data_IF_387762686832
#
_entry.id   IF_387762686832
#
_cell.length_a   1.000
_cell.length_b   1.000
_cell.length_c   1.000
_cell.angle_alpha   90.00
_cell.angle_beta   90.00
_cell.angle_gamma   90.00
#
_symmetry.space_group_name_H-M   'P 1'
#
loop_
_entity.id
_entity.type
_entity.pdbx_description
1 polymer ?
#
# COMPACT_ATOMS: atom_id res chain seq x y z
N UNK A 1 -11.99 -4.41 17.58
CA UNK A 1 -13.36 -4.97 16.03
C UNK A 1 -13.67 -6.46 16.53
N UNK A 2 -14.80 -7.20 16.79
CA UNK A 2 -15.44 -8.46 16.33
C UNK A 2 -14.78 -9.00 14.80
N UNK A 3 -14.76 -9.82 14.62
CA UNK A 3 -14.29 -10.60 13.19
C UNK A 3 -15.26 -10.26 11.98
N UNK A 4 -16.82 -10.26 12.41
CA UNK A 4 -17.70 -9.72 11.45
C UNK A 4 -17.65 -8.32 10.96
N UNK A 5 -17.07 -7.52 11.86
CA UNK A 5 -16.76 -6.01 11.75
C UNK A 5 -15.24 -5.41 10.70
N UNK A 6 -14.56 -6.61 11.33
CA UNK A 6 -13.09 -6.45 10.32
C UNK A 6 -13.48 -6.73 9.04
N UNK A 7 -13.99 -8.14 8.68
CA UNK A 7 -14.51 -8.67 7.49
C UNK A 7 -14.73 -7.04 6.62
N UNK A 8 -15.91 -6.60 7.48
CA UNK A 8 -16.67 -5.68 6.43
C UNK A 8 -15.57 -4.33 6.30
N UNK A 9 -14.55 -3.91 7.38
CA UNK A 9 -13.76 -3.45 6.83
C UNK A 9 -13.04 -3.47 5.98
N UNK A 10 -12.34 -4.70 5.97
CA UNK A 10 -11.29 -5.38 4.54
C UNK A 10 -11.91 -5.32 3.35
N UNK A 11 -13.01 -5.72 3.23
CA UNK A 11 -14.06 -5.60 2.02
C UNK A 11 -14.19 -4.17 1.18
N UNK A 12 -14.38 -3.27 2.57
CA UNK A 12 -14.79 -1.94 2.00
C UNK A 12 -13.19 -1.24 1.80
N UNK A 13 -12.12 -1.61 2.00
CA UNK A 13 -10.95 -1.44 1.42
C UNK A 13 -10.78 -2.28 0.01
N UNK A 14 -10.90 -3.53 -0.20
CA UNK A 14 -11.04 -3.90 -1.51
C UNK A 14 -11.45 -3.60 -2.57
N UNK A 15 -12.86 -2.90 -1.78
CA UNK A 15 -13.61 -2.09 -3.04
C UNK A 15 -13.15 -0.92 -3.07
N UNK A 16 -12.64 -0.33 -2.86
CA UNK A 16 -11.63 0.83 -2.80
C UNK A 16 -10.44 0.72 -3.52
N UNK A 17 -9.60 -0.18 -3.21
CA UNK A 17 -8.68 -0.64 -4.00
C UNK A 17 -9.22 -0.55 -5.78
N UNK A 18 -9.87 -1.62 -5.62
CA UNK A 18 -10.34 -2.14 -7.21
C UNK A 18 -10.86 -0.92 -7.81
N UNK A 19 -11.70 -0.02 -6.83
CA UNK A 19 -12.37 1.09 -7.95
C UNK A 19 -11.08 2.30 -8.02
N UNK A 20 -10.46 2.16 -7.13
CA UNK A 20 -8.82 3.58 -7.11
C UNK A 20 -8.22 3.33 -8.24
N UNK A 21 -7.95 2.01 -8.45
CA UNK A 21 -6.77 1.50 -9.86
C UNK A 21 -7.57 1.03 -11.26
N UNK A 22 -7.02 1.32 -12.40
CA UNK A 22 -7.14 0.69 -13.46
C UNK A 22 -7.32 -0.99 -13.65
N UNK A 23 -7.87 -1.27 -15.07
CA UNK A 23 -8.27 -2.55 -14.90
C UNK A 23 -6.55 -3.57 -15.09
N UNK A 24 -5.71 -2.40 -15.83
CA UNK A 24 -4.84 -3.13 -16.07
C UNK A 24 -3.56 -3.31 -14.95
N UNK A 25 -4.10 -2.32 -13.56
CA UNK A 25 -3.38 -2.40 -12.65
C UNK A 25 -3.99 -3.92 -11.72
N UNK A 26 -2.81 -4.14 -11.04
CA UNK A 26 -3.22 -5.72 -10.22
C UNK A 26 -3.45 -5.22 -8.75
N UNK A 27 -4.44 -5.53 -8.14
CA UNK A 27 -4.46 -5.39 -6.86
C UNK A 27 -5.11 -6.87 -6.15
N UNK A 28 -4.30 -7.51 -5.04
CA UNK A 28 -4.54 -8.71 -4.33
C UNK A 28 -4.18 -8.47 -2.91
N UNK A 29 -5.02 -9.11 -2.28
CA UNK A 29 -4.56 -9.30 -0.97
C UNK A 29 -3.53 -10.35 -0.42
N UNK A 30 -2.23 -10.03 0.57
CA UNK A 30 -1.52 -10.92 0.92
C UNK A 30 -1.73 -11.54 1.98
N UNK A 31 -3.04 -11.35 2.48
CA UNK A 31 -3.40 -11.73 3.75
C UNK A 31 -3.17 -10.78 5.03
N UNK A 32 -4.49 -10.99 6.46
CA UNK A 32 -4.52 -10.79 7.33
C UNK A 32 -5.36 -9.38 6.40
N UNK A 33 -4.70 -7.64 6.92
CA UNK A 33 -4.92 -6.42 6.54
C UNK A 33 -4.11 -6.43 5.38
N UNK A 34 -3.23 -6.90 5.01
CA UNK A 34 -2.20 -6.42 3.57
C UNK A 34 -2.47 -6.83 2.51
N UNK A 35 -2.82 -5.57 1.78
CA UNK A 35 -3.36 -5.58 0.21
C UNK A 35 -1.67 -5.30 -1.00
N UNK A 36 -1.62 -5.35 -1.63
CA UNK A 36 -0.52 -5.22 -2.94
C UNK A 36 -1.57 -4.48 -3.86
N UNK A 37 -0.63 -3.57 -4.60
CA UNK A 37 -1.17 -3.09 -5.77
C UNK A 37 -0.14 -2.87 -6.91
N UNK A 38 -0.09 -3.78 -8.06
CA UNK A 38 1.16 -3.52 -9.30
C UNK A 38 0.54 -2.31 -10.11
N UNK A 39 0.91 -1.66 -10.21
CA UNK A 39 1.04 -0.72 -11.10
C UNK A 39 1.73 -0.35 -12.11
N UNK A 40 0.99 -0.21 -14.06
CA UNK A 40 1.73 -0.72 -15.13
C UNK A 40 1.79 0.59 -15.53
N UNK A 41 2.52 1.20 -16.68
CA UNK A 41 2.90 2.05 -17.61
C UNK A 41 2.22 3.42 -16.74
N UNK A 42 2.77 3.53 -15.48
CA UNK A 42 2.65 5.39 -14.89
C UNK A 42 4.14 5.89 -15.52
N UNK A 43 3.32 7.04 -15.88
CA UNK A 43 4.29 8.06 -16.78
C UNK A 43 5.38 8.66 -15.41
N UNK A 44 5.37 9.14 -14.44
CA UNK A 44 6.19 9.58 -13.61
C UNK A 44 5.98 9.23 -12.23
N UNK A 45 6.91 9.57 -11.41
CA UNK A 45 6.71 8.98 -9.79
C UNK A 45 5.79 10.00 -8.82
N UNK A 46 5.62 10.94 -9.74
CA UNK A 46 4.40 12.31 -9.75
C UNK A 46 3.05 11.58 -9.52
N UNK A 47 2.69 10.73 -10.34
CA UNK A 47 1.78 10.46 -10.55
C UNK A 47 1.40 9.33 -9.27
N UNK A 48 2.14 8.74 -9.53
CA UNK A 48 2.19 7.30 -8.09
C UNK A 48 1.78 8.40 -6.40
N UNK A 49 2.93 8.98 -6.63
CA UNK A 49 2.41 9.70 -5.43
C UNK A 49 1.02 10.48 -5.20
N UNK A 50 0.65 10.74 -6.38
CA UNK A 50 -0.61 11.43 -5.96
C UNK A 50 -1.86 10.60 -5.99
N UNK A 51 -1.70 9.45 -6.57
CA UNK A 51 -2.34 8.16 -6.48
C UNK A 51 -2.79 7.63 -4.87
N UNK A 52 -0.95 7.87 -4.26
CA UNK A 52 -1.04 6.86 -2.85
C UNK A 52 -1.84 8.38 -2.01
N UNK A 53 -1.48 9.55 -1.98
CA UNK A 53 -2.34 9.96 -1.52
C UNK A 53 -4.13 10.54 -1.18
N UNK A 54 -4.34 10.51 -2.94
CA UNK A 54 -5.72 10.50 -2.81
C UNK A 54 -6.34 8.63 -2.10
N UNK A 55 -5.55 8.13 -2.49
CA UNK A 55 -5.60 6.25 -2.01
C UNK A 55 -5.89 6.56 -0.23
N UNK A 56 -4.83 7.16 0.44
CA UNK A 56 -4.74 7.52 1.94
C UNK A 56 -6.03 8.32 2.43
N UNK A 57 -6.64 9.54 1.40
CA UNK A 57 -7.99 10.16 1.89
C UNK A 57 -9.14 9.24 1.65
N UNK A 58 -9.30 8.35 0.60
CA UNK A 58 -10.30 7.33 0.65
C UNK A 58 -10.28 6.19 1.91
N UNK A 59 -9.41 6.10 1.88
CA UNK A 59 -9.12 5.15 3.43
C UNK A 59 -9.34 5.31 4.89
N UNK A 60 -9.29 6.60 4.89
CA UNK A 60 -9.39 6.96 5.89
C UNK A 60 -10.90 7.01 6.95
N UNK A 61 -11.33 6.26 7.45
CA UNK A 61 -12.75 6.27 7.71
C UNK A 61 -12.62 6.17 9.10
N UNK A 62 -13.92 6.34 10.28
CA UNK A 62 -14.45 6.69 10.80
C UNK A 62 -15.98 5.28 11.31
N UNK A 63 -15.81 4.75 12.26
CA UNK A 63 -16.49 4.20 12.07
C UNK A 63 -17.18 4.00 13.72
N UNK A 64 -18.66 4.32 14.12
CA UNK A 64 -19.33 4.85 15.41
C UNK A 64 -20.40 3.06 15.44
N UNK A 65 -19.64 2.42 16.88
CA UNK A 65 -20.50 0.95 17.05
C UNK A 65 -20.67 1.28 18.82
N UNK A 66 -21.72 0.86 19.50
CA UNK A 66 -22.18 1.05 20.77
C UNK A 66 -21.65 1.75 21.22
N UNK A 67 -22.13 2.98 20.71
CA UNK A 67 -21.29 4.29 20.96
C UNK A 67 -19.68 4.84 21.16
N UNK A 68 -19.06 4.06 20.32
CA UNK A 68 -17.75 4.14 20.46
C UNK A 68 -17.39 4.47 18.50
N UNK A 69 -16.14 5.27 19.11
CA UNK A 69 -16.13 5.48 17.47
C UNK A 69 -14.50 4.87 17.43
N UNK A 70 -14.43 4.52 16.00
CA UNK A 70 -13.38 3.37 15.54
C UNK A 70 -12.82 4.14 14.11
N UNK A 71 -11.17 5.07 14.32
CA UNK A 71 -11.04 5.27 13.23
C UNK A 71 -9.56 4.41 12.86
N UNK A 72 -10.02 3.88 11.11
CA UNK A 72 -9.14 3.65 10.00
C UNK A 72 -8.11 4.21 9.09
N UNK A 73 -7.09 4.00 9.35
CA UNK A 73 -6.30 4.75 8.77
C UNK A 73 -5.33 4.01 7.74
N UNK A 74 -5.19 3.84 6.23
CA UNK A 74 -3.96 3.18 5.70
C UNK A 74 -2.75 3.61 5.88
N UNK A 75 -1.75 2.42 5.48
CA UNK A 75 -0.10 3.19 5.65
C UNK A 75 0.31 2.47 4.19
N UNK A 76 1.22 3.02 3.60
CA UNK A 76 1.29 2.70 2.15
C UNK A 76 2.81 2.78 2.01
N UNK A 77 3.72 1.73 1.64
CA UNK A 77 5.27 1.67 1.26
C UNK A 77 5.15 1.68 -0.27
N UNK A 78 5.93 1.88 -0.95
CA UNK A 78 6.05 2.11 -2.22
C UNK A 78 7.35 1.72 -2.93
N UNK A 79 7.18 0.89 -3.78
CA UNK A 79 8.72 0.62 -5.09
C UNK A 79 8.55 0.28 -5.80
N UNK A 80 9.64 1.58 -6.54
CA UNK A 80 9.26 1.77 -7.95
C UNK A 80 10.22 1.11 -8.66
N UNK A 81 9.90 0.27 -10.28
CA UNK A 81 10.93 -0.10 -11.46
C UNK A 81 10.96 0.66 -12.19
N UNK A 82 12.92 0.89 -12.20
CA UNK A 82 13.81 -0.08 -12.33
C UNK A 82 14.46 0.25 -11.09
N UNK A 83 14.25 1.54 -10.09
CA UNK A 83 15.18 1.37 -8.78
C UNK A 83 15.25 0.86 -7.83
N UNK A 84 13.68 0.00 -7.53
CA UNK A 84 13.77 -0.83 -6.50
C UNK A 84 14.30 -2.37 -7.04
N UNK A 85 14.79 -2.63 -8.41
CA UNK A 85 14.62 -4.01 -8.90
C UNK A 85 13.74 -3.98 -9.84
N UNK A 86 13.99 -5.30 -10.45
CA UNK A 86 12.84 -5.79 -11.47
C UNK A 86 12.37 -7.43 -10.87
N UNK A 87 12.31 -8.20 -9.83
CA UNK A 87 11.72 -8.95 -9.46
C UNK A 87 10.84 -8.71 -8.57
N UNK A 88 9.77 -9.60 -8.31
CA UNK A 88 8.92 -9.28 -7.27
C UNK A 88 8.87 -9.09 -5.89
N UNK A 89 10.07 -10.42 -5.55
CA UNK A 89 10.71 -10.61 -4.13
C UNK A 89 11.43 -9.33 -3.50
N UNK A 90 12.27 -8.42 -4.50
CA UNK A 90 13.46 -7.62 -4.49
C UNK A 90 12.15 -5.88 -4.24
N UNK A 91 11.55 -6.05 -5.09
CA UNK A 91 10.45 -4.95 -4.77
C UNK A 91 9.34 -5.32 -3.62
N UNK A 92 9.01 -6.51 -3.31
CA UNK A 92 8.15 -6.53 -2.34
C UNK A 92 8.78 -6.30 -0.75
N UNK A 93 9.54 -6.66 -1.20
CA UNK A 93 10.88 -6.27 0.24
C UNK A 93 11.18 -4.78 0.33
N UNK A 94 11.61 -4.21 -0.42
CA UNK A 94 11.37 -2.56 -0.29
C UNK A 94 10.29 -2.15 -0.08
N UNK A 95 9.58 -2.17 -0.84
CA UNK A 95 8.15 -1.84 -0.34
C UNK A 95 7.75 -2.21 0.93
N UNK A 96 7.92 -3.16 1.68
CA UNK A 96 7.40 -3.81 3.20
C UNK A 96 8.59 -3.08 3.83
N UNK A 97 9.56 -2.64 3.48
CA UNK A 97 10.95 -1.43 4.72
C UNK A 97 10.01 -0.61 4.01
N UNK A 98 9.78 0.21 3.52
CA UNK A 98 9.03 1.40 3.10
C UNK A 98 8.13 1.19 4.15
N UNK A 99 6.66 0.76 4.38
CA UNK A 99 5.80 0.56 5.25
C UNK A 99 5.92 0.07 6.49
N UNK A 100 7.07 -0.13 6.87
CA UNK A 100 7.65 -0.42 8.36
C UNK A 100 7.85 1.13 8.49
N UNK A 101 8.63 1.53 8.14
CA UNK A 101 9.19 3.30 8.54
C UNK A 101 7.91 3.77 8.21
N UNK A 102 6.67 4.16 7.26
CA UNK A 102 5.60 4.22 7.78
C UNK A 102 4.99 4.16 8.91
N UNK A 103 4.64 3.06 9.32
CA UNK A 103 3.82 2.56 10.68
C UNK A 103 4.75 3.27 12.07
N UNK A 104 5.98 2.54 12.07
CA UNK A 104 7.01 3.22 13.07
C UNK A 104 6.69 5.11 13.11
N UNK A 105 6.26 5.60 11.98
CA UNK A 105 6.26 7.42 12.62
C UNK A 105 4.79 7.87 12.68
N UNK A 106 3.85 6.34 13.14
CA UNK A 106 2.68 6.95 13.70
C UNK A 106 1.57 6.86 12.51
N UNK A 107 1.95 5.61 11.78
CA UNK A 107 0.89 5.37 10.72
C UNK A 107 0.43 6.28 10.08
N UNK A 108 -0.60 6.41 9.26
CA UNK A 108 -1.56 7.36 8.23
C UNK A 108 -0.78 7.62 7.47
N UNK A 109 0.27 7.34 6.73
CA UNK A 109 0.95 8.18 5.61
C UNK A 109 1.31 7.48 4.73
N UNK A 110 2.18 7.78 3.31
CA UNK A 110 2.96 6.63 2.83
C UNK A 110 4.26 7.18 2.64
N UNK A 111 5.10 6.09 1.77
CA UNK A 111 6.98 6.41 1.91
C UNK A 111 7.19 5.60 0.86
N UNK A 112 8.21 5.79 -0.25
CA UNK A 112 8.80 5.42 -1.40
C UNK A 112 9.85 4.59 -0.56
N UNK A 113 10.00 3.83 -1.70
CA UNK A 113 11.11 3.07 -0.66
C UNK A 113 12.70 3.16 -1.36
N UNK A 114 13.94 3.47 -0.61
CA UNK A 114 14.93 4.33 -1.45
C UNK A 114 15.51 2.79 -2.35
N UNK A 115 16.36 3.66 -3.01
CA UNK A 115 16.99 2.86 -4.40
C UNK A 115 17.78 1.05 -3.67
N UNK A 116 17.20 0.24 -3.97
CA UNK A 116 18.21 -0.82 -3.63
C UNK A 116 19.72 -0.60 -4.47
N UNK A 117 20.32 -1.15 -2.97
CA UNK A 117 21.59 -1.01 -2.85
C UNK A 117 22.61 -1.37 -4.28
N UNK A 118 23.87 -1.87 -3.95
CA UNK A 118 24.56 -2.70 -4.94
C UNK A 118 24.66 -3.93 -4.80
N UNK A 119 24.60 -4.33 -3.86
CA UNK A 119 24.73 -5.78 -3.18
C UNK A 119 23.31 -6.13 -3.60
N UNK A 120 22.08 -5.48 -3.68
CA UNK A 120 20.74 -6.07 -3.76
C UNK A 120 20.92 -5.92 -5.62
N UNK A 121 21.09 -4.88 -5.84
CA UNK A 121 21.27 -4.92 -7.76
C UNK A 121 22.24 -6.14 -8.03
N UNK A 122 23.38 -6.37 -7.48
CA UNK A 122 24.17 -7.39 -8.20
C UNK A 122 23.32 -9.11 -7.99
N UNK A 123 22.67 -9.57 -6.80
CA UNK A 123 21.75 -10.31 -6.69
C UNK A 123 20.56 -10.49 -7.21
N UNK A 124 19.93 -9.14 -7.94
CA UNK A 124 19.24 -9.28 -8.69
C UNK A 124 19.34 -9.61 -10.10
N UNK A 125 20.71 -9.55 -10.45
CA UNK A 125 20.84 -9.43 -12.08
C UNK A 125 21.76 -10.97 -12.21
#
# INVERSE_FOLDING_TARGET
>A
MGHVQGDLVLREVAEILRSSFRKTDIVGRLGGDEFIVLMRDIKSQENVRSSAEKLLGLLRRTYKREGREVSISGSIGIAMVPECGRKFKHLYDCADQALYSVKYAGKGGYCFAEKADSRQKAEQE
#
